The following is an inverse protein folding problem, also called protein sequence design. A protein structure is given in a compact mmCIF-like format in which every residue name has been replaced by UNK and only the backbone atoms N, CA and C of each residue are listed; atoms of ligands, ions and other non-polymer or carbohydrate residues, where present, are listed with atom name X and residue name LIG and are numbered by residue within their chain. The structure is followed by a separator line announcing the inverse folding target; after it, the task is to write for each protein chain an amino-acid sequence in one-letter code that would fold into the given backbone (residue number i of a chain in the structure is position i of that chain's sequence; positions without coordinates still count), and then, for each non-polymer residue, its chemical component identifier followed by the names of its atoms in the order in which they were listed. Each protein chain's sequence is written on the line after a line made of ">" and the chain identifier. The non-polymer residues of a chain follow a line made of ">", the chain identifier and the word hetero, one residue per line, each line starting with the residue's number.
data_IF_186143794657
#
_entry.id   IF_186143794657
#
_cell.length_a   1.000
_cell.length_b   1.000
_cell.length_c   1.000
_cell.angle_alpha   90.00
_cell.angle_beta   90.00
_cell.angle_gamma   90.00
#
_symmetry.space_group_name_H-M   'P 1'
#
loop_
_entity.id
_entity.type
_entity.pdbx_description
1 polymer ?
#
# COMPACT_ATOMS: atom_id res chain seq x y z
N UNK A 1 1.78 -30.79 -7.01
CA UNK A 1 1.31 -31.71 -5.88
C UNK A 1 2.38 -31.31 -4.57
N UNK A 2 3.53 -31.06 -4.73
CA UNK A 2 4.18 -30.82 -3.71
C UNK A 2 4.11 -29.67 -2.80
N UNK A 3 3.90 -28.63 -3.40
CA UNK A 3 3.37 -27.34 -3.46
C UNK A 3 1.90 -26.93 -2.42
N UNK A 4 1.19 -27.63 -2.75
CA UNK A 4 -0.62 -27.96 -2.35
C UNK A 4 0.02 -29.15 -0.91
N UNK A 5 0.83 -29.76 -1.10
CA UNK A 5 1.21 -30.84 0.75
C UNK A 5 2.08 -29.76 0.91
N UNK A 6 2.88 -28.90 0.74
CA UNK A 6 3.62 -28.11 1.81
C UNK A 6 2.34 -26.87 2.20
N UNK A 7 1.15 -26.64 1.18
CA UNK A 7 0.35 -25.80 2.10
C UNK A 7 -0.24 -26.73 3.50
N UNK A 8 -0.37 -27.96 3.44
CA UNK A 8 -1.25 -28.59 4.63
C UNK A 8 0.06 -28.96 5.74
N UNK A 9 1.01 -28.82 5.51
CA UNK A 9 2.55 -28.36 5.98
C UNK A 9 2.18 -27.30 7.31
N UNK A 10 1.80 -25.93 6.24
CA UNK A 10 2.17 -24.86 7.00
C UNK A 10 0.52 -24.51 7.70
N UNK A 11 -0.69 -25.04 7.28
CA UNK A 11 -1.34 -25.09 7.71
C UNK A 11 -1.10 -25.53 9.39
N UNK A 12 -0.83 -27.10 9.85
CA UNK A 12 -0.52 -27.43 10.66
C UNK A 12 0.40 -27.14 11.67
N UNK A 13 1.91 -26.32 10.97
CA UNK A 13 3.03 -25.58 11.87
C UNK A 13 2.75 -24.28 12.37
N UNK A 14 1.96 -23.38 11.26
CA UNK A 14 2.17 -21.95 11.85
C UNK A 14 0.73 -21.77 12.07
N UNK A 15 -0.35 -22.12 12.30
CA UNK A 15 -1.46 -21.13 12.80
C UNK A 15 -1.98 -20.34 11.75
N UNK A 16 -0.81 -19.77 10.91
CA UNK A 16 -1.07 -18.57 9.99
C UNK A 16 -0.75 -18.69 8.97
N UNK A 17 -1.54 -19.10 7.99
CA UNK A 17 -1.76 -19.52 6.46
C UNK A 17 -0.46 -18.70 5.64
N UNK A 18 -0.80 -17.06 6.06
CA UNK A 18 -0.16 -16.15 5.21
C UNK A 18 1.56 -16.19 4.65
N UNK A 19 1.97 -16.61 5.79
CA UNK A 19 3.57 -16.08 5.63
C UNK A 19 4.15 -17.88 5.09
N UNK A 20 3.79 -18.32 4.68
CA UNK A 20 4.24 -20.21 3.93
C UNK A 20 4.03 -20.02 2.89
N UNK A 21 2.61 -19.78 2.09
CA UNK A 21 2.11 -19.75 0.87
C UNK A 21 3.42 -18.93 0.44
N UNK A 22 3.60 -18.01 0.27
CA UNK A 22 4.91 -17.72 -0.53
C UNK A 22 5.84 -18.20 -0.78
N UNK A 23 6.36 -18.98 0.07
CA UNK A 23 8.02 -19.38 -0.26
C UNK A 23 7.86 -21.00 -0.70
N UNK A 24 6.77 -21.21 -0.21
CA UNK A 24 6.49 -23.03 -0.84
C UNK A 24 5.37 -23.09 -2.12
N UNK A 25 4.83 -22.14 -2.76
CA UNK A 25 4.11 -22.43 -4.04
C UNK A 25 4.62 -21.36 -5.18
N UNK A 26 4.25 -22.12 -6.24
CA UNK A 26 4.37 -21.08 -7.47
C UNK A 26 3.70 -20.35 -7.58
N UNK A 27 3.35 -19.20 -7.82
CA UNK A 27 1.86 -17.93 -8.57
C UNK A 27 1.16 -19.04 -8.78
N UNK A 28 1.37 -20.01 -9.56
CA UNK A 28 0.19 -20.34 -10.38
C UNK A 28 -0.76 -21.93 -9.94
N UNK A 29 0.07 -22.55 -8.71
CA UNK A 29 -0.15 -23.09 -7.59
C UNK A 29 -1.24 -22.70 -6.96
N UNK A 30 -0.76 -21.32 -6.20
CA UNK A 30 -1.30 -20.64 -5.15
C UNK A 30 -2.46 -19.70 -6.02
N UNK A 31 -2.71 -19.78 -7.09
CA UNK A 31 -4.01 -18.98 -7.95
C UNK A 31 -4.94 -20.14 -8.11
N UNK A 32 -4.28 -21.15 -8.27
CA UNK A 32 -5.20 -22.80 -8.63
C UNK A 32 -6.05 -23.13 -7.04
N UNK A 33 -5.16 -22.98 -6.51
CA UNK A 33 -5.56 -22.85 -4.87
C UNK A 33 -6.31 -22.13 -3.95
N UNK A 34 -6.69 -21.12 -4.65
CA UNK A 34 -7.23 -20.21 -4.29
C UNK A 34 -8.79 -20.09 -4.66
N UNK A 35 -8.69 -20.52 -6.25
CA UNK A 35 -9.75 -20.58 -7.35
C UNK A 35 -10.14 -22.18 -6.36
N UNK A 36 -9.83 -22.83 -5.84
CA UNK A 36 -10.24 -24.37 -5.21
C UNK A 36 -11.24 -23.10 -4.18
N UNK A 37 -10.88 -23.06 -3.16
CA UNK A 37 -10.70 -23.17 -1.88
C UNK A 37 -12.15 -21.67 -1.87
N UNK A 38 -12.23 -20.56 -3.45
CA UNK A 38 -13.37 -19.75 -3.21
C UNK A 38 -14.85 -20.43 -4.25
N UNK A 39 -14.43 -21.27 -5.13
CA UNK A 39 -14.91 -21.42 -6.43
C UNK A 39 -15.82 -22.87 -6.47
N UNK A 40 -14.74 -23.45 -5.73
CA UNK A 40 -14.61 -25.15 -5.96
C UNK A 40 -13.92 -25.64 -7.34
N UNK A 41 -13.44 -24.76 -7.78
CA UNK A 41 -12.92 -25.18 -8.75
C UNK A 41 -11.87 -26.34 -9.07
N UNK A 42 -11.95 -27.61 -9.37
CA UNK A 42 -10.75 -28.52 -9.87
C UNK A 42 -10.77 -28.54 -10.96
N UNK A 43 -10.33 -27.57 -12.07
CA UNK A 43 -9.89 -27.46 -13.32
C UNK A 43 -8.43 -27.39 -13.22
N UNK A 44 -7.67 -28.04 -13.95
CA UNK A 44 -6.67 -28.02 -14.08
C UNK A 44 -5.62 -29.07 -13.08
N UNK A 45 -6.05 -29.25 -12.16
CA UNK A 45 -5.61 -29.88 -10.73
C UNK A 45 -5.87 -31.36 -11.35
N UNK A 46 -4.16 -31.92 -10.80
CA UNK A 46 -4.00 -33.40 -10.81
C UNK A 46 -4.59 -33.96 -9.62
N UNK A 47 -4.56 -35.62 -9.74
CA UNK A 47 -5.75 -36.33 -8.50
C UNK A 47 -4.73 -36.16 -7.08
N UNK A 48 -3.69 -35.92 -6.94
CA UNK A 48 -2.53 -35.55 -5.95
C UNK A 48 -2.60 -33.98 -5.60
N UNK A 49 -3.07 -32.93 -6.19
CA UNK A 49 -2.66 -31.92 -5.90
C UNK A 49 -4.46 -31.72 -5.51
N UNK A 50 -5.58 -32.16 -6.11
CA UNK A 50 -6.87 -32.16 -5.76
C UNK A 50 -6.94 -32.99 -4.18
N UNK A 51 -6.40 -33.80 -4.02
CA UNK A 51 -6.76 -34.37 -2.91
C UNK A 51 -5.60 -33.71 -1.82
N UNK A 52 -4.32 -33.05 -2.01
CA UNK A 52 -4.05 -32.09 -0.97
C UNK A 52 -4.70 -30.61 -0.70
N UNK A 53 -5.36 -30.28 -1.73
CA UNK A 53 -6.56 -29.16 -1.74
C UNK A 53 -7.47 -29.81 -0.61
N UNK A 54 -8.18 -30.98 -0.70
CA UNK A 54 -9.28 -31.45 0.04
C UNK A 54 -8.38 -31.36 1.26
N UNK A 55 -7.64 -31.65 1.86
CA UNK A 55 -7.02 -31.63 2.97
C UNK A 55 -6.81 -30.58 3.82
N UNK A 56 -6.29 -29.85 3.13
CA UNK A 56 -6.29 -28.08 3.24
C UNK A 56 -7.33 -27.77 3.58
N UNK A 57 -8.42 -27.91 3.12
CA UNK A 57 -9.88 -27.02 2.82
C UNK A 57 -10.53 -27.70 4.19
N UNK A 58 -10.34 -29.21 4.79
CA UNK A 58 -10.79 -29.60 5.93
C UNK A 58 -10.24 -29.45 7.02
N UNK A 59 -8.92 -29.01 7.18
CA UNK A 59 -8.07 -28.56 7.99
C UNK A 59 -8.16 -26.83 8.56
N UNK A 60 -8.54 -26.52 7.61
CA UNK A 60 -9.45 -25.01 7.17
C UNK A 60 -10.64 -25.24 8.18
N UNK A 61 -11.41 -25.87 7.73
CA UNK A 61 -12.62 -25.91 8.51
C UNK A 61 -13.03 -26.52 9.83
N UNK A 62 -11.88 -27.43 10.51
CA UNK A 62 -11.63 -27.86 11.66
C UNK A 62 -11.18 -26.55 12.31
N UNK A 63 -10.59 -25.84 12.08
CA UNK A 63 -10.04 -24.75 12.65
C UNK A 63 -10.76 -23.57 12.81
N UNK A 64 -11.61 -23.50 12.11
CA UNK A 64 -12.62 -22.63 12.34
C UNK A 64 -12.47 -21.02 11.89
N UNK A 65 -11.24 -21.53 10.84
CA UNK A 65 -10.84 -20.02 9.97
C UNK A 65 -12.03 -19.72 9.07
N UNK A 66 -12.77 -18.39 9.46
CA UNK A 66 -13.22 -18.08 8.75
C UNK A 66 -13.09 -17.92 7.37
N UNK A 67 -13.69 -17.94 6.10
CA UNK A 67 -13.65 -17.97 4.60
C UNK A 67 -13.09 -16.28 4.29
N UNK A 68 -13.63 -15.58 5.01
CA UNK A 68 -12.53 -13.91 5.34
C UNK A 68 -11.59 -14.24 5.15
N UNK A 69 -10.93 -14.57 5.93
CA UNK A 69 -9.95 -14.86 6.52
C UNK A 69 -8.74 -15.04 5.04
N UNK A 70 -9.24 -16.07 4.25
CA UNK A 70 -8.82 -16.86 2.72
C UNK A 70 -8.89 -15.93 1.61
N UNK A 71 -10.47 -14.63 1.89
CA UNK A 71 -10.53 -13.65 0.77
C UNK A 71 -8.77 -12.56 0.78
N UNK A 72 -8.44 -12.47 2.68
CA UNK A 72 -7.10 -11.61 2.50
C UNK A 72 -6.17 -12.20 1.68
N UNK A 73 -6.10 -13.48 1.30
CA UNK A 73 -5.34 -14.40 0.32
C UNK A 73 -4.86 -13.64 -0.69
N UNK A 74 -5.99 -13.67 -1.42
CA UNK A 74 -5.86 -12.62 -3.02
C UNK A 74 -5.23 -11.16 -2.92
N UNK A 75 -5.29 -10.67 -1.66
CA UNK A 75 -4.63 -9.63 -1.20
C UNK A 75 -3.39 -10.12 -1.07
N UNK A 76 -2.71 -11.29 -1.01
CA UNK A 76 -1.44 -11.83 -0.72
C UNK A 76 -0.30 -11.38 -1.28
N UNK A 77 -0.44 -10.65 -2.59
CA UNK A 77 0.24 -9.98 -3.13
C UNK A 77 0.77 -8.73 -2.28
N UNK A 78 -0.50 -8.13 -1.71
CA UNK A 78 0.18 -7.32 -0.76
C UNK A 78 0.28 -7.17 0.91
N UNK A 79 0.37 -8.79 1.16
CA UNK A 79 0.05 -9.39 2.39
C UNK A 79 1.66 -9.65 2.38
N UNK A 80 1.87 -10.28 1.31
CA UNK A 80 3.77 -10.79 0.93
C UNK A 80 4.73 -9.45 1.51
N UNK A 81 4.23 -8.27 0.97
CA UNK A 81 4.68 -6.91 0.68
C UNK A 81 4.50 -6.50 2.30
N UNK A 82 3.66 -6.93 3.70
CA UNK A 82 3.55 -6.52 4.89
C UNK A 82 4.74 -7.04 5.89
N UNK A 83 5.06 -8.31 5.08
CA UNK A 83 6.07 -8.14 5.90
C UNK A 83 7.38 -7.64 6.09
N UNK A 84 7.23 -7.02 4.56
CA UNK A 84 8.34 -7.03 4.22
C UNK A 84 9.61 -5.32 4.39
N UNK A 85 8.28 -4.28 5.25
CA UNK A 85 8.68 -3.57 5.87
C UNK A 85 7.73 -3.24 7.16
N UNK A 86 8.79 -2.85 8.22
CA UNK A 86 8.95 -2.12 9.71
C UNK A 86 7.82 -1.09 9.64
N UNK A 87 7.19 -0.35 8.27
CA UNK A 87 7.06 0.72 8.59
C UNK A 87 5.52 0.58 8.27
N UNK A 88 4.68 0.90 9.26
CA UNK A 88 3.16 0.78 8.72
C UNK A 88 2.70 2.01 8.11
N UNK A 89 1.44 1.87 7.45
CA UNK A 89 0.62 2.87 6.53
C UNK A 89 -0.79 2.43 7.17
N UNK A 90 -1.67 3.26 7.70
CA UNK A 90 -2.85 2.59 7.86
C UNK A 90 -3.73 3.18 6.64
N UNK A 91 -4.73 2.61 6.46
CA UNK A 91 -6.16 2.40 5.28
C UNK A 91 -6.20 4.55 5.04
N UNK A 92 -6.36 5.18 6.31
CA UNK A 92 -6.67 6.30 6.48
C UNK A 92 -5.36 7.43 5.77
N UNK A 93 -4.49 6.95 6.55
CA UNK A 93 -3.00 7.61 5.71
C UNK A 93 -2.75 7.61 4.69
N UNK A 94 -2.99 6.25 3.86
CA UNK A 94 -2.87 6.06 2.29
C UNK A 94 -3.90 6.54 1.71
N UNK A 95 -5.28 6.79 1.82
CA UNK A 95 -6.15 7.73 1.38
C UNK A 95 -6.00 9.43 1.46
N UNK A 96 -5.07 9.57 2.50
CA UNK A 96 -4.94 11.12 2.76
C UNK A 96 -3.62 11.23 2.36
N UNK A 97 -2.54 10.29 1.77
CA UNK A 97 -1.45 10.35 0.73
C UNK A 97 -1.97 10.75 -0.22
N UNK A 98 -2.66 9.70 -0.78
CA UNK A 98 -2.85 9.14 -2.54
C UNK A 98 -3.60 10.27 -2.88
N UNK A 99 -5.14 10.74 -1.99
CA UNK A 99 -6.04 11.21 -2.91
C UNK A 99 -6.26 12.63 -1.69
N UNK A 100 -5.54 13.05 -0.70
CA UNK A 100 -5.88 14.02 0.17
C UNK A 100 -7.22 13.96 0.74
N UNK A 101 -7.25 13.99 2.20
CA UNK A 101 -8.43 14.26 2.89
C UNK A 101 -8.54 15.57 4.03
N UNK A 102 -9.54 15.72 3.83
CA UNK A 102 -10.19 16.75 4.96
C UNK A 102 -9.13 17.34 6.04
N UNK A 103 -8.65 18.66 6.38
CA UNK A 103 -7.78 18.97 7.25
C UNK A 103 -8.44 18.93 8.77
N UNK A 104 -9.86 19.10 8.60
CA UNK A 104 -10.97 19.16 9.87
C UNK A 104 -11.59 18.86 9.30
N UNK A 105 -13.25 18.45 10.12
CA UNK A 105 -14.55 18.47 9.93
C UNK A 105 -15.27 19.41 9.63
N UNK A 106 -14.49 21.02 10.08
CA UNK A 106 -15.09 22.43 9.75
C UNK A 106 -14.40 23.00 8.95
N UNK A 107 -13.25 22.52 8.08
CA UNK A 107 -12.52 23.15 7.30
C UNK A 107 -12.36 22.55 5.59
N UNK A 108 -12.65 23.01 4.33
CA UNK A 108 -12.37 22.86 3.77
C UNK A 108 -11.11 22.70 3.09
N UNK A 109 -10.15 22.84 3.87
CA UNK A 109 -8.55 22.40 3.29
C UNK A 109 -8.28 21.07 3.31
N UNK A 110 -7.56 20.95 2.17
CA UNK A 110 -7.17 19.36 1.87
C UNK A 110 -5.55 18.99 2.33
N UNK A 111 -5.16 18.13 2.91
CA UNK A 111 -3.91 17.82 3.09
C UNK A 111 -3.35 16.00 2.41
N UNK A 112 -1.97 16.12 2.42
CA UNK A 112 -1.78 15.29 1.43
C UNK A 112 -2.20 15.30 0.19
N UNK A 113 -2.17 14.27 -0.96
CA UNK A 113 -2.57 14.03 -2.05
C UNK A 113 -1.61 14.33 -3.21
N UNK A 114 -0.99 13.35 -3.13
CA UNK A 114 0.42 13.33 -4.07
C UNK A 114 0.25 12.09 -5.18
N UNK A 115 -1.01 11.01 -5.25
CA UNK A 115 -1.05 10.22 -6.27
C UNK A 115 -1.29 10.95 -7.72
N UNK A 116 -0.54 10.52 -8.83
CA UNK A 116 -0.91 11.25 -10.54
C UNK A 116 -2.60 10.50 -10.99
N UNK A 117 -2.77 9.98 -9.88
CA UNK A 117 -4.27 10.06 -10.39
C UNK A 117 -5.35 11.00 -9.72
N UNK A 118 -4.79 12.32 -9.19
CA UNK A 118 -5.31 13.91 -9.41
C UNK A 118 -4.85 14.65 -10.48
N UNK A 119 -5.71 13.90 -11.37
CA UNK A 119 -6.25 14.54 -12.84
C UNK A 119 -7.27 14.73 -13.17
N UNK A 120 -7.56 15.50 -14.09
CA UNK A 120 -8.44 15.92 -14.63
C UNK A 120 -9.42 14.58 -15.30
N UNK A 121 -9.51 13.82 -15.45
CA UNK A 121 -10.08 12.25 -16.07
C UNK A 121 -10.71 11.71 -14.80
N UNK A 122 -10.42 12.28 -13.32
CA UNK A 122 -10.77 11.42 -12.10
C UNK A 122 -11.74 12.90 -11.81
N UNK A 123 -13.14 12.59 -12.02
CA UNK A 123 -14.19 13.47 -11.59
C UNK A 123 -14.54 14.06 -9.99
N UNK A 124 -13.56 13.48 -9.30
CA UNK A 124 -12.98 14.41 -7.54
C UNK A 124 -12.89 15.31 -7.77
N UNK A 125 -11.92 15.58 -9.19
CA UNK A 125 -11.14 16.41 -8.86
C UNK A 125 -10.99 17.92 -10.16
N UNK A 126 -10.75 19.07 -9.91
CA UNK A 126 -10.32 19.92 -11.03
C UNK A 126 -9.08 20.61 -10.74
N UNK A 127 -7.99 19.83 -11.78
CA UNK A 127 -6.88 19.98 -11.70
C UNK A 127 -6.17 20.96 -12.69
N UNK A 128 -4.75 22.04 -12.29
CA UNK A 128 -4.35 22.77 -13.09
C UNK A 128 -2.67 22.43 -13.06
N UNK A 129 -2.35 22.02 -13.66
CA UNK A 129 -0.63 21.50 -14.10
C UNK A 129 0.28 22.87 -14.04
N UNK A 130 1.06 23.27 -12.65
CA UNK A 130 2.34 24.17 -13.02
C UNK A 130 3.16 24.30 -13.64
N UNK A 131 3.99 22.94 -13.08
CA UNK A 131 4.85 22.21 -13.67
C UNK A 131 5.21 20.90 -13.77
N UNK A 132 6.22 20.81 -14.71
CA UNK A 132 6.75 19.05 -14.50
C UNK A 132 8.30 19.38 -13.90
N UNK A 133 8.69 18.52 -12.97
CA UNK A 133 9.91 18.49 -13.12
C UNK A 133 10.64 17.56 -13.26
N UNK A 134 12.15 17.71 -13.28
CA UNK A 134 13.37 17.07 -13.89
C UNK A 134 13.03 15.30 -13.50
N UNK A 135 12.63 15.20 -12.44
CA UNK A 135 12.24 13.22 -11.99
C UNK A 135 11.18 13.17 -12.31
N UNK A 136 10.59 13.98 -13.14
CA UNK A 136 9.52 13.19 -13.70
C UNK A 136 7.64 13.89 -12.60
N UNK A 137 8.17 14.11 -11.36
CA UNK A 137 7.07 14.98 -10.40
C UNK A 137 6.32 15.86 -11.26
N UNK A 138 5.10 16.16 -10.46
CA UNK A 138 4.13 17.55 -10.92
C UNK A 138 3.81 18.10 -10.32
N UNK A 139 4.38 19.60 -10.17
CA UNK A 139 3.34 20.79 -9.17
C UNK A 139 2.13 21.00 -9.62
N UNK A 140 1.03 21.04 -8.90
CA UNK A 140 -0.41 21.14 -9.26
C UNK A 140 -0.73 21.89 -8.32
N UNK A 141 -1.70 22.54 -8.51
CA UNK A 141 -2.82 23.38 -7.77
C UNK A 141 -4.15 22.42 -8.10
N UNK A 142 -4.85 22.29 -7.07
CA UNK A 142 -6.25 21.38 -7.53
C UNK A 142 -7.40 21.55 -6.51
N UNK A 143 -8.77 21.37 -6.71
CA UNK A 143 -9.61 21.55 -5.56
C UNK A 143 -10.38 20.08 -6.00
N UNK A 144 -11.03 19.69 -4.99
CA UNK A 144 -11.47 18.27 -4.15
C UNK A 144 -12.83 18.42 -3.95
N UNK A 145 -13.75 17.74 -4.93
CA UNK A 145 -15.31 17.14 -4.23
C UNK A 145 -15.06 16.17 -2.88
N UNK A 146 -15.57 16.98 -1.69
CA UNK A 146 -15.43 16.34 -0.44
C UNK A 146 -16.63 15.63 -0.26
N UNK A 147 -17.36 15.21 -1.47
CA UNK A 147 -18.28 14.27 -1.02
C UNK A 147 -19.38 14.71 -0.25
N UNK A 148 -20.11 15.62 0.52
CA UNK A 148 -20.82 16.02 1.36
C UNK A 148 -21.57 17.91 0.77
N UNK A 149 -21.37 18.07 -0.67
CA UNK A 149 -22.03 18.74 -1.41
C UNK A 149 -20.77 19.77 -0.97
N UNK A 150 -19.78 19.91 -0.68
CA UNK A 150 -18.50 21.32 -0.46
C UNK A 150 -17.49 20.73 -1.36
N UNK A 151 -17.07 21.59 -2.27
CA UNK A 151 -15.86 21.69 -2.73
C UNK A 151 -14.49 22.28 -1.91
N UNK A 152 -13.44 21.48 -1.81
CA UNK A 152 -12.43 22.10 -1.16
C UNK A 152 -11.62 23.51 -1.65
N UNK A 153 -10.62 24.06 -0.74
CA UNK A 153 -9.79 25.77 -1.11
C UNK A 153 -8.72 24.93 -1.79
N UNK A 154 -8.02 25.97 -2.75
CA UNK A 154 -6.93 25.16 -3.72
C UNK A 154 -5.49 24.79 -3.01
N UNK A 155 -5.73 23.69 -2.98
CA UNK A 155 -4.45 23.09 -2.80
C UNK A 155 -3.21 22.77 -3.73
N UNK A 156 -2.17 23.22 -3.35
CA UNK A 156 -0.60 23.06 -4.20
C UNK A 156 -0.20 21.94 -3.47
N UNK A 157 0.26 20.86 -4.38
CA UNK A 157 0.86 19.72 -3.99
C UNK A 157 1.76 19.16 -5.11
N UNK A 158 2.73 18.60 -5.17
CA UNK A 158 3.76 17.80 -5.52
C UNK A 158 3.13 16.38 -6.10
N UNK A 159 3.05 16.07 -6.74
CA UNK A 159 2.68 14.37 -7.14
C UNK A 159 3.57 13.90 -7.76
N UNK A 160 3.70 12.22 -7.54
CA UNK A 160 4.64 11.39 -8.04
C UNK A 160 4.40 11.32 -9.73
N UNK A 161 5.78 10.93 -10.23
CA UNK A 161 5.44 10.55 -11.51
C UNK A 161 4.49 10.00 -11.91
N UNK A 162 3.67 10.03 -13.14
CA UNK A 162 2.55 9.92 -13.91
C UNK A 162 2.70 7.94 -14.31
N UNK A 163 3.86 7.49 -14.36
CA UNK A 163 4.18 6.23 -14.25
C UNK A 163 4.31 5.40 -13.12
N UNK A 164 4.04 6.19 -11.96
CA UNK A 164 4.17 5.32 -10.45
C UNK A 164 2.50 4.75 -10.31
N UNK A 165 2.16 3.54 -10.11
CA UNK A 165 0.74 3.41 -9.51
C UNK A 165 0.74 3.92 -8.17
N UNK A 166 -0.43 3.59 -7.57
CA UNK A 166 -0.76 4.00 -5.98
C UNK A 166 -0.12 2.84 -5.54
N UNK A 167 -0.05 1.98 -5.81
CA UNK A 167 0.97 0.49 -4.97
C UNK A 167 2.32 1.00 -4.87
N UNK A 168 2.84 1.10 -5.72
CA UNK A 168 4.09 1.45 -6.00
C UNK A 168 4.53 2.79 -5.18
N UNK A 169 3.74 3.65 -5.10
CA UNK A 169 4.15 4.74 -3.95
C UNK A 169 3.56 4.63 -2.52
N UNK A 170 2.98 3.89 -2.46
CA UNK A 170 2.85 3.06 -0.96
C UNK A 170 4.16 2.45 -0.65
N UNK A 171 4.52 1.26 -1.06
CA UNK A 171 5.68 0.62 -0.80
C UNK A 171 6.69 1.14 -1.22
N UNK A 172 7.08 2.63 -2.04
CA UNK A 172 8.00 3.69 -1.93
C UNK A 172 8.35 4.10 -0.17
N UNK A 173 6.95 5.11 -0.11
CA UNK A 173 7.12 5.40 1.13
C UNK A 173 7.32 4.25 2.66
N UNK A 174 6.71 3.25 2.19
CA UNK A 174 7.18 2.31 3.12
C UNK A 174 9.06 1.74 3.44
N UNK A 175 9.43 2.21 2.15
CA UNK A 175 10.49 1.61 2.01
C UNK A 175 11.26 2.86 2.63
N UNK A 176 11.56 3.90 2.16
CA UNK A 176 11.88 4.97 2.28
C UNK A 176 11.57 5.64 4.14
N UNK A 177 10.79 4.91 4.45
CA UNK A 177 10.54 5.10 6.06
C UNK A 177 11.18 3.55 6.95
N UNK A 178 11.42 2.86 6.00
CA UNK A 178 12.87 1.63 7.03
C UNK A 178 13.45 2.20 6.51
N UNK A 179 14.39 2.66 6.07
CA UNK A 179 15.58 3.79 5.83
C UNK A 179 15.96 4.29 7.38
N UNK A 180 17.32 4.59 7.39
CA UNK A 180 17.64 5.37 8.68
C UNK A 180 17.05 6.63 8.72
N UNK A 181 16.81 7.12 9.90
CA UNK A 181 16.27 8.82 9.94
C UNK A 181 17.65 9.76 9.88
N UNK A 182 17.21 10.70 9.90
CA UNK A 182 18.14 12.16 9.64
C UNK A 182 18.26 12.83 10.71
N UNK A 183 16.58 13.29 11.43
CA UNK A 183 16.66 13.71 12.26
C UNK A 183 15.35 13.04 13.00
N UNK A 184 15.04 13.94 14.29
CA UNK A 184 14.24 13.35 15.12
C UNK A 184 13.08 14.86 15.43
N UNK A 185 12.14 15.14 15.69
CA UNK A 185 11.20 16.65 15.95
C UNK A 185 11.19 16.38 17.22
N UNK A 186 12.15 17.69 17.83
CA UNK A 186 12.46 17.94 19.38
C UNK A 186 10.80 17.71 20.05
N UNK A 187 9.44 18.18 19.22
CA UNK A 187 8.09 18.40 19.48
C UNK A 187 7.27 17.36 20.24
N UNK A 188 7.56 16.16 19.45
CA UNK A 188 6.87 14.84 19.39
C UNK A 188 7.78 13.55 19.17
N UNK A 189 8.80 14.07 19.12
CA UNK A 189 9.78 12.41 18.65
C UNK A 189 9.46 11.86 16.98
N UNK A 190 8.55 12.42 16.41
CA UNK A 190 8.89 12.53 14.93
C UNK A 190 10.03 11.92 14.44
N UNK A 191 10.30 11.04 13.69
CA UNK A 191 11.39 10.90 12.95
C UNK A 191 11.34 11.11 11.16
N UNK A 192 11.90 12.06 10.49
CA UNK A 192 12.50 12.25 9.14
C UNK A 192 13.20 11.49 8.47
N UNK A 193 13.13 10.84 7.81
CA UNK A 193 13.31 10.12 6.33
C UNK A 193 13.13 10.42 5.21
N UNK A 194 14.17 10.19 4.53
CA UNK A 194 14.71 10.55 2.66
C UNK A 194 15.17 9.39 2.68
N UNK A 195 15.18 9.45 1.21
CA UNK A 195 15.52 8.32 0.05
C UNK A 195 15.42 9.12 -1.48
N UNK A 196 16.41 8.78 -2.39
CA UNK A 196 15.99 8.97 -3.41
C UNK A 196 15.55 7.60 -4.37
N UNK A 197 14.50 7.11 -4.63
CA UNK A 197 13.75 5.91 -5.47
C UNK A 197 13.29 5.61 -6.54
N UNK A 198 13.71 5.67 -7.62
CA UNK A 198 14.11 5.35 -9.16
C UNK A 198 13.85 7.11 -9.74
N UNK A 199 15.16 8.42 -8.97
CA UNK A 199 15.68 9.20 -9.36
C UNK A 199 14.28 10.26 -8.11
N UNK A 200 13.27 10.26 -8.16
CA UNK A 200 12.58 10.16 -6.89
C UNK A 200 12.93 10.73 -5.62
N UNK A 201 13.17 12.31 -5.29
CA UNK A 201 13.17 12.60 -3.69
C UNK A 201 12.14 12.38 -3.12
N UNK A 202 12.04 11.30 -2.03
CA UNK A 202 10.75 10.91 -1.04
C UNK A 202 10.96 11.52 -0.05
N UNK A 203 10.21 11.97 1.31
CA UNK A 203 10.35 12.50 2.57
C UNK A 203 9.20 11.66 2.98
N UNK A 204 9.73 11.29 4.33
CA UNK A 204 8.77 10.10 4.90
C UNK A 204 8.57 10.62 6.58
N UNK A 205 7.88 11.31 7.28
CA UNK A 205 7.98 11.34 8.74
C UNK A 205 7.01 10.79 9.16
N UNK A 206 7.91 9.57 10.38
CA UNK A 206 7.23 8.43 11.26
C UNK A 206 7.02 8.83 12.72
N UNK A 207 5.62 8.79 13.31
CA UNK A 207 6.02 8.63 14.79
C UNK A 207 5.79 7.08 15.30
N UNK A 208 6.61 6.49 16.21
CA UNK A 208 7.15 5.08 16.00
C UNK A 208 7.68 4.73 14.51
N UNK A 209 6.64 3.37 14.62
CA UNK A 209 6.43 2.69 12.84
C UNK A 209 5.01 3.54 12.06
N UNK A 210 4.70 4.38 12.51
CA UNK A 210 3.28 4.95 11.30
C UNK A 210 4.14 5.90 11.24
N UNK A 211 3.56 5.48 9.65
CA UNK A 211 3.47 7.11 8.54
C UNK A 211 2.21 8.20 9.07
N UNK A 212 2.97 9.21 9.22
CA UNK A 212 2.00 10.56 9.70
C UNK A 212 2.45 11.46 8.38
N UNK A 213 3.42 10.82 7.46
CA UNK A 213 3.40 12.24 6.39
C UNK A 213 4.33 11.05 5.39
N UNK A 214 4.19 11.34 3.99
CA UNK A 214 5.26 10.83 2.66
C UNK A 214 4.15 11.42 1.72
N UNK A 215 5.58 12.05 1.16
CA UNK A 215 5.50 12.95 -0.16
C UNK A 215 6.80 13.07 -1.70
N UNK A 216 6.77 13.19 -2.46
CA UNK A 216 7.93 13.33 -3.29
C UNK A 216 8.24 15.06 -3.22
N UNK A 217 9.74 15.45 -3.30
CA UNK A 217 9.95 16.92 -2.82
C UNK A 217 10.02 17.30 -3.97
N UNK A 218 9.67 16.93 -5.18
CA UNK A 218 9.99 17.71 -6.56
C UNK A 218 11.06 18.10 -6.57
N UNK A 219 12.43 17.86 -5.97
CA UNK A 219 13.33 17.85 -6.71
C UNK A 219 14.77 17.78 -5.85
N UNK A 220 15.83 16.96 -6.33
CA UNK A 220 17.08 16.11 -5.41
C UNK A 220 17.50 17.41 -4.53
N UNK A 221 17.86 17.03 -3.42
CA UNK A 221 18.26 17.93 -1.94
C UNK A 221 17.08 18.98 -1.70
N UNK A 222 16.13 19.02 -1.76
CA UNK A 222 15.24 19.82 -1.13
C UNK A 222 15.24 20.34 0.19
N UNK A 223 14.70 20.97 0.57
CA UNK A 223 14.50 21.74 1.82
C UNK A 223 14.44 20.64 2.80
N UNK A 224 14.86 20.75 3.97
CA UNK A 224 14.43 19.96 5.43
C UNK A 224 12.60 20.33 5.33
N UNK A 225 12.11 19.29 5.65
CA UNK A 225 10.88 19.45 5.88
C UNK A 225 10.43 20.79 7.52
N UNK A 226 9.74 21.40 7.78
CA UNK A 226 9.18 22.22 8.51
C UNK A 226 9.12 21.31 9.91
N UNK A 227 9.91 21.99 11.11
CA UNK A 227 10.20 21.63 12.13
C UNK A 227 11.18 20.65 12.45
N UNK A 228 12.11 20.09 11.51
CA UNK A 228 13.26 19.49 11.68
C UNK A 228 14.76 20.03 11.39
#
# INVERSE_FOLDING_TARGET
>A
AEAVASGEKLLKESGTIYESFADMMSPDDAAKYLDFLENGSKEGLTSAELAGVEKADALLVSQKVEYEDVWDLRNAGDLLESGKYSTQISPEMEKKILEGQRKSPVKNEVIGGHSPQINNSNDLFVVEELSVNADGTRNIKFVKDLQDGSISKIKKSTVFPDSWSDSKIIDTIKEVGDSPFISVRGRDGATWHRKIVDGVEVDVIKLGNDVISGYPTGKINAPKPSGF
#
